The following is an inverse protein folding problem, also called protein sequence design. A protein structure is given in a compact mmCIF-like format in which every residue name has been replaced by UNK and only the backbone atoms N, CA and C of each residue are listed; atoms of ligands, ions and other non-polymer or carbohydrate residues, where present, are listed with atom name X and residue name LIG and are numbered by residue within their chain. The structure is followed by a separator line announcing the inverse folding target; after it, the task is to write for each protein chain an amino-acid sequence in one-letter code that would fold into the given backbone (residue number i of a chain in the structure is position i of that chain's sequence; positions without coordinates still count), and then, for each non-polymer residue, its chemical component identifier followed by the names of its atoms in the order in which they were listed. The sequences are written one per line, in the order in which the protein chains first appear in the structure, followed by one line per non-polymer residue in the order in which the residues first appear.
data_IF_405813919446
#
_entry.id   IF_405813919446
#
_cell.length_a   1.000
_cell.length_b   1.000
_cell.length_c   1.000
_cell.angle_alpha   90.00
_cell.angle_beta   90.00
_cell.angle_gamma   90.00
#
_symmetry.space_group_name_H-M   'P 1'
#
loop_
_entity.id
_entity.type
_entity.pdbx_description
1 polymer ?
#
# COMPACT_ATOMS: atom_id res chain seq x y z
N UNK A 1 -30.27 9.57 -16.02
CA UNK A 1 -29.23 10.48 -17.08
C UNK A 1 -28.32 10.78 -15.71
N UNK A 2 -26.98 10.39 -15.05
CA UNK A 2 -26.07 10.98 -13.95
C UNK A 2 -26.01 12.13 -14.20
N UNK A 3 -25.59 13.49 -13.52
CA UNK A 3 -25.29 14.92 -13.86
C UNK A 3 -23.97 14.79 -14.43
N UNK A 4 -24.07 15.82 -15.43
CA UNK A 4 -22.22 15.68 -15.78
C UNK A 4 -21.50 16.57 -14.57
N UNK A 5 -21.72 17.12 -13.56
CA UNK A 5 -20.88 17.66 -13.00
C UNK A 5 -20.22 16.78 -11.79
N UNK A 6 -20.81 15.56 -11.85
CA UNK A 6 -20.66 14.41 -10.47
C UNK A 6 -19.22 13.55 -11.38
N UNK A 7 -19.41 13.72 -12.98
CA UNK A 7 -18.33 13.11 -13.56
C UNK A 7 -16.69 14.14 -13.52
N UNK A 8 -17.28 16.11 -13.83
CA UNK A 8 -15.88 16.15 -14.06
C UNK A 8 -15.59 16.55 -12.33
N UNK A 9 -16.45 16.79 -11.25
CA UNK A 9 -15.50 16.58 -10.10
C UNK A 9 -14.57 15.16 -9.35
N UNK A 10 -15.13 14.16 -9.85
CA UNK A 10 -14.56 12.65 -9.68
C UNK A 10 -13.21 12.62 -10.48
N UNK A 11 -12.98 13.58 -11.32
CA UNK A 11 -11.59 13.65 -12.23
C UNK A 11 -10.61 14.73 -11.39
N UNK A 12 -10.71 15.33 -10.43
CA UNK A 12 -10.21 16.27 -9.90
C UNK A 12 -9.49 15.99 -8.46
N UNK A 13 -8.47 15.90 -8.48
CA UNK A 13 -7.89 15.67 -7.30
C UNK A 13 -8.49 16.54 -5.62
N UNK A 14 -9.50 16.52 -4.64
CA UNK A 14 -9.69 16.89 -4.09
C UNK A 14 -9.23 17.33 -3.43
N UNK A 15 -8.84 18.61 -2.20
CA UNK A 15 -7.48 18.50 -0.93
C UNK A 15 -7.52 17.05 -0.16
N UNK A 16 -8.81 16.61 0.53
CA UNK A 16 -9.33 15.20 1.17
C UNK A 16 -8.61 13.85 0.21
N UNK A 17 -8.66 14.09 -1.13
CA UNK A 17 -7.85 13.12 -1.92
C UNK A 17 -6.78 13.04 -1.45
N UNK A 18 -5.81 14.56 -2.25
CA UNK A 18 -3.91 14.86 -1.74
C UNK A 18 -4.02 14.66 -0.34
N UNK A 19 -4.94 15.19 0.53
CA UNK A 19 -4.08 14.74 2.19
C UNK A 19 -3.90 13.10 2.15
N UNK A 20 -4.91 12.43 1.71
CA UNK A 20 -4.67 10.82 1.88
C UNK A 20 -3.69 10.05 1.10
N UNK A 21 -3.91 11.04 0.04
CA UNK A 21 -2.47 10.27 -0.88
C UNK A 21 -1.06 10.94 -0.05
N UNK A 22 -0.51 11.82 0.32
CA UNK A 22 0.35 12.26 1.45
C UNK A 22 0.45 11.35 2.75
N UNK A 23 -0.49 10.82 3.29
CA UNK A 23 -0.08 10.29 4.48
C UNK A 23 -0.05 8.83 4.05
N UNK A 24 -0.49 8.48 2.76
CA UNK A 24 -0.67 6.61 2.17
C UNK A 24 0.67 6.84 1.91
N UNK A 25 1.23 8.04 1.00
CA UNK A 25 2.85 7.61 0.73
C UNK A 25 3.83 7.83 2.08
N UNK A 26 3.67 8.73 3.34
CA UNK A 26 4.15 8.87 4.59
C UNK A 26 4.39 7.64 4.83
N UNK A 27 2.80 6.74 5.40
CA UNK A 27 3.05 5.57 5.60
C UNK A 27 3.72 4.49 5.38
N UNK A 28 3.82 4.38 4.04
CA UNK A 28 4.50 3.42 2.95
C UNK A 28 5.92 3.96 3.27
N UNK A 29 6.47 4.67 3.21
CA UNK A 29 8.40 5.27 3.81
C UNK A 29 8.41 4.64 5.22
N UNK A 30 7.45 5.01 6.06
CA UNK A 30 8.09 4.61 7.60
C UNK A 30 7.41 3.44 7.56
N UNK A 31 7.02 2.37 7.08
CA UNK A 31 6.70 0.64 6.77
C UNK A 31 8.56 0.26 6.30
N UNK A 32 8.76 1.31 5.13
CA UNK A 32 9.96 0.54 4.62
C UNK A 32 11.30 0.48 5.81
N UNK A 33 11.11 1.71 6.07
CA UNK A 33 12.47 1.96 7.47
C UNK A 33 12.20 0.95 8.71
N UNK A 34 11.14 0.44 8.95
CA UNK A 34 10.86 -0.36 9.93
C UNK A 34 10.71 -1.86 9.73
N UNK A 35 10.83 -1.82 8.52
CA UNK A 35 10.67 -3.29 8.30
C UNK A 35 11.79 -4.30 8.84
N UNK A 36 13.17 -3.76 9.19
CA UNK A 36 14.54 -4.48 9.45
C UNK A 36 14.30 -4.69 10.66
N UNK A 37 13.08 -4.40 11.06
CA UNK A 37 13.24 -4.89 13.16
C UNK A 37 12.44 -5.68 12.84
N UNK A 38 12.99 -7.07 13.21
CA UNK A 38 12.13 -8.19 13.65
C UNK A 38 11.74 -8.19 14.92
N UNK A 39 10.49 -8.53 15.35
CA UNK A 39 9.62 -8.94 16.46
C UNK A 39 9.07 -10.01 16.25
N UNK A 40 8.99 -10.22 17.82
CA UNK A 40 8.10 -11.28 18.31
C UNK A 40 6.18 -10.89 18.63
N UNK A 41 5.66 -11.51 18.30
CA UNK A 41 4.23 -11.15 18.25
C UNK A 41 3.89 -12.85 18.71
N UNK A 42 3.91 -13.75 20.12
CA UNK A 42 3.38 -14.70 20.54
C UNK A 42 4.02 -15.70 19.43
N UNK A 43 3.42 -16.33 18.70
CA UNK A 43 4.25 -17.73 17.97
C UNK A 43 4.98 -16.86 16.62
N UNK A 44 4.32 -16.12 16.24
CA UNK A 44 4.73 -15.27 15.20
C UNK A 44 5.92 -14.17 15.03
N UNK A 45 7.07 -14.48 14.20
CA UNK A 45 7.85 -13.60 13.96
C UNK A 45 7.64 -12.29 12.98
N UNK A 46 7.46 -11.38 13.66
CA UNK A 46 7.12 -10.52 12.00
C UNK A 46 7.69 -9.32 11.58
N UNK A 47 7.54 -8.17 10.89
CA UNK A 47 8.54 -7.37 10.54
C UNK A 47 8.00 -6.44 11.61
N UNK A 48 8.54 -5.33 12.18
CA UNK A 48 7.59 -4.51 13.07
C UNK A 48 7.04 -3.08 11.94
N UNK A 49 7.39 -3.08 10.65
CA UNK A 49 6.78 -2.65 9.64
C UNK A 49 4.70 -3.08 9.33
N UNK A 50 4.98 -4.36 9.85
CA UNK A 50 3.22 -4.81 10.12
C UNK A 50 2.53 -3.93 10.60
N UNK A 51 2.72 -3.04 11.56
CA UNK A 51 1.94 -2.16 12.27
C UNK A 51 1.80 -0.66 11.54
N UNK A 52 2.14 -0.57 10.41
CA UNK A 52 1.97 0.41 9.53
C UNK A 52 1.57 0.12 8.15
N UNK A 53 1.87 -1.03 8.16
CA UNK A 53 1.67 -1.72 6.28
C UNK A 53 0.14 -1.83 5.76
N UNK A 54 -0.36 -2.57 6.59
CA UNK A 54 -1.44 -2.59 6.57
C UNK A 54 -2.47 -1.61 6.67
N UNK A 55 -2.23 -0.84 6.61
CA UNK A 55 -2.72 0.56 6.89
C UNK A 55 -2.65 1.86 5.42
N UNK A 56 -1.36 1.39 4.72
CA UNK A 56 -1.50 1.58 3.20
C UNK A 56 -2.63 1.31 2.71
N UNK A 57 -3.04 -0.44 2.55
CA UNK A 57 -4.49 -1.09 1.84
C UNK A 57 -5.83 -0.54 2.44
N UNK A 58 -5.78 0.00 3.47
CA UNK A 58 -6.73 0.88 3.74
C UNK A 58 -7.22 2.17 3.42
N UNK A 59 -6.08 2.64 3.18
CA UNK A 59 -6.17 4.10 2.70
C UNK A 59 -6.37 3.70 1.25
N UNK A 60 -6.04 3.04 0.30
CA UNK A 60 -5.92 2.75 -0.97
C UNK A 60 -7.14 2.29 -1.22
N UNK A 61 -8.19 1.72 -0.63
CA UNK A 61 -9.53 1.41 -0.70
C UNK A 61 -9.95 2.55 -0.72
N UNK A 62 -10.08 3.32 0.51
CA UNK A 62 -10.89 4.64 0.75
C UNK A 62 -10.76 5.43 -0.57
N UNK A 63 -9.80 5.21 -1.09
CA UNK A 63 -8.92 6.73 -2.16
C UNK A 63 -9.33 5.78 -3.37
N UNK A 64 -9.74 4.58 -3.60
CA UNK A 64 -10.26 3.98 -5.15
C UNK A 64 -11.85 3.91 -4.85
N UNK A 65 -12.37 3.48 -3.32
CA UNK A 65 -14.07 3.53 -3.41
C UNK A 65 -14.33 5.02 -3.75
N UNK A 66 -13.97 5.87 -2.95
CA UNK A 66 -14.21 6.81 -2.98
C UNK A 66 -14.45 7.85 -4.46
N UNK A 67 -12.72 7.98 -5.31
CA UNK A 67 -12.34 8.24 -6.26
C UNK A 67 -11.97 7.79 -7.23
N UNK A 68 -12.34 6.37 -7.67
CA UNK A 68 -11.96 5.48 -8.34
C UNK A 68 -10.91 5.62 -8.64
N UNK A 69 -10.59 4.35 -9.79
CA UNK A 69 -9.27 3.45 -10.31
C UNK A 69 -8.48 4.50 -11.09
N UNK A 70 -8.76 5.28 -11.82
CA UNK A 70 -8.53 6.24 -12.66
C UNK A 70 -7.50 7.24 -11.44
N UNK A 71 -7.85 7.84 -10.78
CA UNK A 71 -7.16 8.79 -9.59
C UNK A 71 -6.29 8.22 -8.91
N UNK A 72 -6.44 6.65 -8.17
CA UNK A 72 -6.01 5.94 -7.38
C UNK A 72 -4.42 5.67 -7.99
N UNK A 73 -4.60 5.24 -9.31
CA UNK A 73 -3.51 4.75 -9.42
C UNK A 73 -2.23 6.19 -9.84
N UNK A 74 -2.94 7.11 -10.38
CA UNK A 74 -1.88 8.07 -10.34
C UNK A 74 -1.24 8.75 -8.96
N UNK A 75 -1.91 8.32 -7.86
CA UNK A 75 -1.25 8.20 -6.38
C UNK A 75 -0.58 7.20 -6.48
N UNK A 76 -0.53 6.19 -6.56
CA UNK A 76 0.50 4.83 -6.88
C UNK A 76 1.79 4.92 -7.75
N UNK A 77 1.04 5.85 -8.39
CA UNK A 77 2.38 5.83 -9.27
C UNK A 77 3.56 7.43 -8.78
N UNK A 78 2.61 7.86 -8.41
CA UNK A 78 3.31 8.96 -7.62
C UNK A 78 3.64 8.89 -6.70
N UNK A 79 3.68 7.81 -5.41
CA UNK A 79 3.95 7.27 -4.39
C UNK A 79 5.01 6.48 -4.78
N UNK A 80 5.06 5.22 -5.64
CA UNK A 80 6.37 4.48 -6.25
C UNK A 80 7.35 5.51 -6.78
N UNK A 81 7.27 6.69 -7.33
CA UNK A 81 7.96 7.95 -7.69
C UNK A 81 9.10 8.27 -6.44
N UNK A 82 8.21 8.37 -5.37
CA UNK A 82 8.46 8.72 -4.24
C UNK A 82 9.47 7.67 -3.62
N UNK A 83 8.82 6.72 -3.31
CA UNK A 83 9.52 5.68 -2.95
C UNK A 83 10.98 5.51 -3.27
N UNK A 84 11.01 5.38 -4.44
CA UNK A 84 12.46 5.21 -5.93
C UNK A 84 13.04 6.29 -5.68
N UNK A 85 12.52 7.84 -5.27
CA UNK A 85 13.35 8.83 -4.55
C UNK A 85 14.08 8.87 -3.41
N UNK A 86 13.23 8.27 -2.39
CA UNK A 86 13.61 8.19 -1.25
C UNK A 86 14.86 7.04 -0.85
N UNK A 87 14.73 6.30 -1.88
CA UNK A 87 15.99 4.76 -2.06
C UNK A 87 16.93 5.31 -2.73
N UNK A 88 17.05 5.73 -3.73
CA UNK A 88 18.28 6.54 -4.41
C UNK A 88 18.70 7.70 -3.68
N UNK A 89 18.19 8.80 -2.52
CA UNK A 89 18.83 9.50 -1.75
C UNK A 89 19.75 9.02 -0.52
N UNK A 90 18.85 7.68 -0.15
CA UNK A 90 19.46 6.94 0.56
C UNK A 90 20.76 5.91 0.25
N UNK A 91 20.90 5.47 -0.97
CA UNK A 91 22.02 5.18 -1.66
C UNK A 91 22.93 5.96 -2.23
N UNK A 92 22.39 6.95 -2.11
CA UNK A 92 23.53 8.05 -1.99
C UNK A 92 24.34 8.53 -1.16
N UNK A 93 23.28 8.73 0.29
CA UNK A 93 24.06 9.43 1.16
C UNK A 93 25.18 8.00 2.09
N UNK A 94 24.47 6.64 1.92
CA UNK A 94 25.74 5.84 2.17
C UNK A 94 27.21 5.62 1.47
N UNK A 95 26.97 6.08 0.33
CA UNK A 95 28.23 6.42 -0.22
C UNK A 95 29.11 7.33 0.07
N UNK A 96 28.45 8.33 0.44
CA UNK A 96 29.03 9.82 1.00
C UNK A 96 30.25 9.22 2.72
N UNK A 97 31.03 9.75 2.50
CA UNK A 97 32.24 9.71 3.32
C UNK A 97 31.35 10.59 5.09
N UNK A 98 30.59 9.97 5.57
CA UNK A 98 30.25 10.36 6.77
C UNK A 98 31.79 11.08 7.53
N UNK A 99 31.81 12.07 8.80
CA UNK A 99 32.58 12.26 9.47
C UNK A 99 32.92 11.61 10.85
N UNK A 100 31.50 11.23 11.06
CA UNK A 100 31.46 10.23 12.42
C UNK A 100 31.49 9.04 12.32
N UNK A 101 32.03 8.03 12.47
CA UNK A 101 31.98 6.47 11.99
C UNK A 101 31.42 5.74 12.52
N UNK A 102 30.52 6.32 14.03
CA UNK A 102 29.61 5.89 14.39
C UNK A 102 28.27 5.61 13.82
N UNK A 103 28.22 7.20 13.27
CA UNK A 103 26.71 7.68 12.69
C UNK A 103 26.78 6.44 11.20
N UNK A 104 28.05 6.91 10.55
CA UNK A 104 28.03 6.41 9.20
C UNK A 104 28.07 4.49 9.16
N UNK A 105 28.48 4.37 10.16
CA UNK A 105 28.56 2.74 10.87
C UNK A 105 26.36 2.02 11.03
N UNK A 106 25.98 2.99 12.09
CA UNK A 106 24.90 2.80 12.10
C UNK A 106 23.59 2.92 10.81
N UNK A 107 23.96 4.03 9.97
CA UNK A 107 23.30 4.32 8.85
C UNK A 107 23.33 3.07 7.64
N UNK A 108 24.81 2.31 7.50
CA UNK A 108 24.92 0.98 6.93
C UNK A 108 24.51 -0.17 7.54
N UNK A 109 24.48 -0.14 8.81
CA UNK A 109 23.45 -0.97 9.79
C UNK A 109 21.97 -1.07 9.13
N UNK A 110 21.23 -0.21 8.96
CA UNK A 110 19.99 -0.17 8.88
C UNK A 110 19.44 0.02 7.35
N UNK A 111 20.53 0.75 6.79
CA UNK A 111 20.35 0.84 4.99
C UNK A 111 21.09 0.34 3.88
N UNK A 112 22.07 -1.01 4.79
CA UNK A 112 22.86 -1.48 3.38
C UNK A 112 22.26 -2.59 2.59
N UNK A 113 21.73 -3.41 3.41
CA UNK A 113 20.31 -4.52 2.99
C UNK A 113 18.86 -3.35 2.11
N UNK A 114 18.91 -2.11 1.86
CA UNK A 114 18.42 -1.25 0.91
C UNK A 114 17.97 -1.46 0.03
N UNK A 115 18.65 -2.01 -0.53
CA UNK A 115 18.72 -2.01 -2.10
C UNK A 115 18.09 -3.38 -2.64
N UNK A 116 17.22 -4.71 -2.31
CA UNK A 116 16.51 -5.67 -2.21
C UNK A 116 15.18 -5.28 -1.67
N UNK A 117 15.47 -5.17 -0.41
CA UNK A 117 14.43 -4.47 0.30
C UNK A 117 13.54 -3.47 -0.58
N UNK A 118 14.07 -2.42 -0.37
CA UNK A 118 13.24 -1.13 -1.87
C UNK A 118 12.78 -2.31 -2.69
N UNK A 119 14.02 -2.59 -3.60
CA UNK A 119 13.00 -3.36 -5.00
C UNK A 119 11.93 -4.19 -4.74
N UNK A 120 12.52 -5.27 -3.91
CA UNK A 120 10.92 -5.91 -3.74
C UNK A 120 9.91 -5.06 -2.94
N UNK A 121 9.88 -4.21 -1.89
CA UNK A 121 8.47 -3.08 -1.64
C UNK A 121 8.22 -2.26 -2.78
N UNK A 122 9.17 -2.11 -3.88
CA UNK A 122 8.22 -1.04 -4.95
C UNK A 122 7.52 -2.02 -5.89
N UNK A 123 8.26 -3.20 -6.18
CA UNK A 123 7.56 -4.28 -6.95
C UNK A 123 6.42 -4.48 -6.56
N UNK A 124 6.39 -5.65 -5.20
CA UNK A 124 5.61 -5.63 -4.52
C UNK A 124 4.42 -4.52 -3.96
N UNK A 125 4.09 -3.80 -4.03
CA UNK A 125 3.53 -2.46 -3.95
C UNK A 125 2.85 -2.34 -4.95
N UNK A 126 3.50 -1.95 -5.66
CA UNK A 126 3.21 -1.76 -7.02
C UNK A 126 2.01 -2.69 -8.12
N UNK A 127 2.28 -3.94 -7.71
CA UNK A 127 1.62 -5.18 -8.10
C UNK A 127 0.65 -5.55 -7.11
N UNK A 128 0.76 -5.34 -5.89
CA UNK A 128 -0.17 -5.34 -4.68
C UNK A 128 -1.32 -4.19 -4.90
N UNK A 129 -0.95 -3.34 -4.82
CA UNK A 129 -2.12 -2.01 -4.84
C UNK A 129 -2.51 -2.13 -6.28
N UNK A 130 -1.90 -2.11 -7.19
CA UNK A 130 -2.47 -1.97 -8.26
C UNK A 130 -3.73 -3.20 -8.67
N UNK A 131 -3.18 -4.65 -8.54
CA UNK A 131 -4.68 -5.44 -8.04
C UNK A 131 -5.71 -5.28 -6.91
N UNK A 132 -5.27 -4.64 -5.99
CA UNK A 132 -6.22 -4.44 -4.88
C UNK A 132 -7.09 -2.96 -5.58
N UNK A 133 -7.08 -2.21 -6.28
CA UNK A 133 -7.38 -0.99 -6.98
C UNK A 133 -8.08 -1.38 -7.74
N UNK A 134 -7.71 -2.03 -9.21
CA UNK A 134 -8.33 -3.20 -10.14
C UNK A 134 -9.52 -4.38 -9.47
N UNK A 135 -9.39 -5.25 -8.90
CA UNK A 135 -10.27 -5.63 -8.01
C UNK A 135 -11.64 -5.01 -7.69
N UNK A 136 -11.05 -3.99 -6.87
CA UNK A 136 -12.21 -3.09 -5.90
C UNK A 136 -13.01 -1.70 -7.07
N UNK A 137 -12.63 -1.90 -7.68
CA UNK A 137 -13.47 -0.72 -8.52
C UNK A 137 -13.96 -1.97 -9.88
N UNK A 138 -13.70 -2.70 -10.34
CA UNK A 138 -14.51 -3.68 -10.90
C UNK A 138 -15.54 -4.30 -9.93
N UNK A 139 -15.45 -4.73 -8.71
CA UNK A 139 -16.85 -5.13 -7.84
C UNK A 139 -17.64 -4.38 -7.84
N UNK A 140 -17.03 -2.55 -7.81
CA UNK A 140 -18.15 -1.86 -7.78
C UNK A 140 -18.97 -1.43 -8.68
N UNK A 141 -18.60 -1.53 -9.96
CA UNK A 141 -19.48 -1.61 -11.08
C UNK A 141 -20.45 -2.66 -11.05
N UNK A 142 -19.86 -4.09 -10.94
CA UNK A 142 -20.95 -5.32 -10.69
C UNK A 142 -21.82 -5.27 -9.59
N UNK A 143 -21.39 -4.66 -8.50
CA UNK A 143 -22.41 -4.87 -7.41
C UNK A 143 -23.06 -3.70 -7.79
N UNK A 144 -23.31 -2.50 -8.37
CA UNK A 144 -23.96 -0.97 -8.84
C UNK A 144 -23.40 -0.74 -7.19
N UNK A 145 -22.56 -0.55 -6.56
CA UNK A 145 -22.03 0.16 -5.39
C UNK A 145 -22.42 -0.65 -4.03
N UNK A 146 -23.50 -1.71 -4.23
CA UNK A 146 -23.78 -1.96 -3.00
C UNK A 146 -22.67 -3.11 -2.66
N UNK A 147 -22.66 -3.45 -0.98
CA UNK A 147 -21.50 -4.51 -0.34
C UNK A 147 -20.46 -4.27 -0.38
N UNK A 148 -19.58 -2.88 -0.17
CA UNK A 148 -18.60 -2.16 -0.03
C UNK A 148 -17.59 -3.33 1.01
N UNK A 149 -18.32 -4.02 2.08
CA UNK A 149 -17.19 -4.94 2.44
C UNK A 149 -16.70 -6.04 2.10
N UNK A 150 -17.32 -6.67 0.95
CA UNK A 150 -17.28 -7.56 0.00
C UNK A 150 -16.06 -7.37 -0.82
N UNK A 151 -15.95 -5.91 -1.48
CA UNK A 151 -15.26 -5.62 -1.89
C UNK A 151 -13.79 -5.35 -1.60
N UNK A 152 -13.76 -4.45 -0.12
CA UNK A 152 -12.78 -4.49 0.52
C UNK A 152 -12.06 -5.46 0.87
N UNK A 153 -12.52 -6.98 0.84
CA UNK A 153 -11.88 -7.96 1.57
C UNK A 153 -11.67 -8.96 0.37
N UNK A 154 -12.18 -9.14 -0.58
CA UNK A 154 -12.24 -9.50 -1.82
C UNK A 154 -10.58 -9.34 -2.85
N UNK A 155 -10.34 -7.23 -2.32
CA UNK A 155 -9.56 -7.11 -2.74
C UNK A 155 -8.62 -6.94 -2.40
N UNK A 156 -8.14 -6.88 -0.96
CA UNK A 156 -7.05 -6.66 -0.12
C UNK A 156 -6.67 -7.73 0.51
N UNK A 157 -7.54 -8.97 0.59
CA UNK A 157 -6.82 -10.08 1.04
C UNK A 157 -5.81 -10.68 0.29
N UNK A 158 -5.93 -11.16 -1.26
CA UNK A 158 -5.12 -11.50 -2.27
C UNK A 158 -4.03 -10.50 -2.29
N UNK A 159 -3.86 -9.18 -2.09
CA UNK A 159 -3.33 -8.36 -2.50
C UNK A 159 -1.75 -8.86 -1.11
N UNK A 160 -2.54 -8.90 -0.35
CA UNK A 160 -1.70 -8.72 0.67
C UNK A 160 -0.72 -10.05 0.91
N UNK A 161 -1.20 -11.10 0.41
CA UNK A 161 -0.54 -12.55 0.20
C UNK A 161 0.39 -12.09 -0.74
N UNK A 162 0.39 -11.47 -2.26
CA UNK A 162 0.82 -11.61 -3.04
C UNK A 162 1.97 -10.88 -2.73
N UNK A 163 1.68 -9.89 -1.94
CA UNK A 163 2.74 -8.37 -1.78
C UNK A 163 3.87 -8.82 -0.98
N UNK A 164 3.18 -9.15 -0.12
CA UNK A 164 4.22 -10.05 0.91
C UNK A 164 4.96 -11.23 0.15
N UNK A 165 4.61 -12.07 -0.33
CA UNK A 165 5.08 -13.46 -1.05
C UNK A 165 6.20 -12.66 -2.11
N UNK A 166 6.15 -11.54 -3.02
CA UNK A 166 7.03 -10.86 -4.09
C UNK A 166 8.00 -10.00 -2.82
N UNK A 167 7.64 -9.54 -1.93
CA UNK A 167 8.16 -8.93 -0.99
C UNK A 167 9.20 -9.88 -0.37
N UNK A 168 8.97 -10.94 0.57
CA UNK A 168 9.88 -11.15 1.11
C UNK A 168 10.60 -12.46 0.00
N UNK A 169 10.53 -12.85 -0.81
CA UNK A 169 11.52 -13.58 -1.82
C UNK A 169 12.17 -12.86 -2.76
N UNK A 170 12.40 -11.49 -2.82
CA UNK A 170 12.84 -10.52 -3.21
C UNK A 170 13.77 -10.57 -2.29
N UNK A 171 13.05 -9.39 -0.71
CA UNK A 171 14.16 -8.93 -0.08
C UNK A 171 14.96 -9.67 0.79
N UNK A 172 14.73 -11.15 1.08
CA UNK A 172 15.47 -12.19 2.06
C UNK A 172 15.93 -13.14 0.73
N UNK A 173 15.79 -13.44 -0.34
CA UNK A 173 16.67 -14.04 -1.33
C UNK A 173 18.20 -14.72 -0.89
N UNK A 174 18.09 -15.89 -0.96
CA UNK A 174 19.05 -16.61 -0.59
C UNK A 174 19.62 -16.12 1.07
N UNK A 175 19.01 -15.66 1.97
CA UNK A 175 19.35 -15.06 3.22
C UNK A 175 18.51 -15.75 3.98
N UNK A 176 17.00 -16.07 3.72
CA UNK A 176 16.06 -17.09 4.73
C UNK A 176 15.99 -18.27 3.53
N UNK A 177 15.69 -19.34 5.22
CA UNK A 177 14.97 -20.65 3.86
C UNK A 177 13.70 -20.35 3.62
N UNK A 178 13.68 -21.47 2.08
CA UNK A 178 12.05 -21.10 1.58
C UNK A 178 10.90 -21.56 2.34
N UNK A 179 11.22 -22.27 3.58
CA UNK A 179 9.97 -22.51 4.50
C UNK A 179 10.01 -21.27 5.13
N UNK A 180 11.06 -20.76 5.84
CA UNK A 180 10.60 -19.27 6.54
C UNK A 180 9.62 -18.11 5.70
N UNK A 181 10.33 -18.16 4.50
CA UNK A 181 9.63 -17.17 3.34
C UNK A 181 8.06 -17.98 3.25
N UNK A 182 7.90 -18.89 3.21
CA UNK A 182 6.25 -19.30 2.93
C UNK A 182 5.85 -18.94 4.63
N UNK A 183 6.49 -19.42 5.97
CA UNK A 183 5.48 -19.42 6.57
C UNK A 183 5.37 -17.58 7.21
N UNK A 184 6.43 -16.99 6.73
CA UNK A 184 6.15 -15.15 6.54
C UNK A 184 5.21 -15.10 5.72
N UNK A 185 5.01 -15.34 4.67
CA UNK A 185 3.62 -15.12 3.94
C UNK A 185 2.52 -15.20 4.28
N UNK A 186 2.36 -16.68 4.78
CA UNK A 186 1.35 -17.14 5.47
C UNK A 186 0.90 -15.85 7.09
N UNK A 187 1.51 -16.27 7.62
CA UNK A 187 1.61 -15.56 8.99
C UNK A 187 1.30 -13.93 8.47
N UNK A 188 2.07 -13.26 7.82
CA UNK A 188 1.68 -11.74 7.90
C UNK A 188 0.76 -11.39 7.03
N UNK A 189 0.63 -12.08 5.81
CA UNK A 189 -0.61 -12.15 4.99
C UNK A 189 -1.86 -12.40 5.40
N UNK A 190 -1.86 -13.43 6.50
CA UNK A 190 -3.24 -14.19 7.60
C UNK A 190 -3.57 -12.35 8.25
N UNK A 191 -2.49 -12.18 9.16
CA UNK A 191 -2.63 -10.92 10.08
C UNK A 191 -3.00 -9.58 9.18
N UNK A 192 -2.68 -9.42 8.52
CA UNK A 192 -3.13 -8.54 7.90
C UNK A 192 -4.08 -8.55 7.46
N UNK A 193 -4.99 -9.41 6.56
CA UNK A 193 -6.10 -10.33 7.00
C UNK A 193 -7.20 -9.40 7.86
N UNK A 194 -6.41 -10.23 8.68
CA UNK A 194 -7.60 -10.10 10.23
C UNK A 194 -7.21 -8.28 10.61
N UNK A 195 -6.21 -7.74 10.62
CA UNK A 195 -6.31 -6.11 10.67
C UNK A 195 -7.20 -5.34 9.94
N UNK A 196 -7.36 -5.86 8.25
CA UNK A 196 -8.29 -5.20 7.64
C UNK A 196 -9.75 -5.26 7.84
N UNK A 197 -10.25 -6.59 8.40
CA UNK A 197 -11.12 -7.07 9.20
C UNK A 197 -11.72 -5.85 9.87
N UNK A 198 -10.63 -5.89 11.14
CA UNK A 198 -11.09 -5.42 12.22
C UNK A 198 -10.73 -3.32 11.44
N UNK A 199 -10.16 -3.22 10.99
CA UNK A 199 -10.24 -1.99 10.49
C UNK A 199 -11.15 -1.64 9.76
N UNK A 200 -11.78 -2.39 9.26
CA UNK A 200 -13.22 -2.15 8.48
C UNK A 200 -14.32 -1.34 8.62
N UNK A 201 -14.70 -1.52 9.95
CA UNK A 201 -16.00 -0.32 10.52
C UNK A 201 -15.02 0.94 10.04
N UNK A 202 -14.01 1.35 10.84
CA UNK A 202 -13.50 2.42 10.27
C UNK A 202 -13.10 3.36 8.61
N UNK A 203 -12.81 2.11 8.23
CA UNK A 203 -12.75 2.22 6.59
C UNK A 203 -14.25 2.83 6.32
N UNK A 204 -15.32 1.81 6.64
CA UNK A 204 -16.70 1.83 5.97
C UNK A 204 -17.26 3.69 6.45
N UNK A 205 -16.90 4.09 8.17
CA UNK A 205 -17.27 4.93 8.33
C UNK A 205 -16.60 6.38 7.62
N UNK A 206 -15.58 6.16 7.41
CA UNK A 206 -14.54 7.22 6.42
C UNK A 206 -15.09 7.42 5.15
N UNK A 207 -15.16 6.05 4.54
CA UNK A 207 -15.98 6.34 3.25
C UNK A 207 -17.50 7.00 3.24
N UNK A 208 -18.27 6.70 4.08
CA UNK A 208 -19.59 6.99 3.98
C UNK A 208 -19.40 8.41 4.42
N UNK A 209 -18.63 9.21 5.43
CA UNK A 209 -18.49 10.45 6.08
C UNK A 209 -17.41 11.78 4.60
N UNK A 210 -16.87 11.31 4.06
CA UNK A 210 -16.26 11.63 2.68
C UNK A 210 -17.01 11.39 1.35
N UNK A 211 -17.36 10.65 0.95
CA UNK A 211 -18.41 10.88 -0.02
C UNK A 211 -19.61 11.68 0.30
N UNK A 212 -20.52 11.68 1.32
CA UNK A 212 -21.40 12.71 1.72
C UNK A 212 -21.12 14.50 1.51
N UNK A 213 -19.68 14.27 1.77
CA UNK A 213 -18.82 16.00 2.08
C UNK A 213 -18.41 16.30 0.94
N UNK A 214 -17.99 15.42 -0.12
CA UNK A 214 -17.39 15.52 -0.95
C UNK A 214 -18.45 15.71 -2.17
N UNK A 215 -19.18 15.14 -1.89
CA UNK A 215 -20.81 14.69 -3.29
C UNK A 215 -20.29 14.05 -4.54
N UNK A 216 -18.99 12.92 -3.83
CA UNK A 216 -18.15 12.36 -4.51
C UNK A 216 -18.62 11.22 -4.83
N UNK A 217 -19.27 10.15 -5.64
CA UNK A 217 -18.84 8.41 -5.77
C UNK A 217 -18.59 7.98 -7.06
N UNK A 218 -17.47 7.40 -7.55
CA UNK A 218 -16.89 7.44 -8.65
C UNK A 218 -17.07 5.67 -9.43
N UNK A 219 -17.74 5.53 -10.42
CA UNK A 219 -17.93 4.18 -10.87
C UNK A 219 -17.34 4.35 -12.16
N UNK A 220 -16.28 3.59 -12.53
CA UNK A 220 -15.49 3.17 -13.56
C UNK A 220 -15.67 2.57 -14.78
N UNK A 221 -16.98 2.96 -14.91
CA UNK A 221 -17.39 2.22 -16.35
C UNK A 221 -16.52 2.85 -17.40
N UNK A 222 -16.52 1.63 -18.52
CA UNK A 222 -16.20 2.40 -19.62
C UNK A 222 -14.38 2.65 -19.39
N UNK A 223 -13.67 1.95 -18.45
CA UNK A 223 -12.40 2.83 -18.59
C UNK A 223 -11.38 1.22 -18.75
N UNK A 224 -10.27 1.74 -19.39
CA UNK A 224 -9.30 0.55 -19.27
C UNK A 224 -8.40 0.39 -17.92
N UNK A 225 -8.10 -0.81 -17.63
CA UNK A 225 -7.60 -1.42 -16.41
C UNK A 225 -5.98 -1.27 -16.87
N UNK A 226 -5.79 -1.52 -17.70
CA UNK A 226 -3.93 -1.10 -18.31
C UNK A 226 -3.33 -0.21 -17.36
N UNK A 227 -2.52 -0.62 -16.74
CA UNK A 227 -1.21 0.72 -15.58
C UNK A 227 -0.46 1.59 -16.24
N UNK A 228 -0.62 1.63 -17.69
CA UNK A 228 -0.42 2.60 -18.78
C UNK A 228 -1.64 2.94 -20.01
#
# INVERSE_FOLDING_TARGET
MKDPLVSKKAAAATPAFIFLAVIYAATLIISNITVVKLIKVGPFLLTAAFFTYPLVYVISDIMTEIYGYRLSMKAIWANFSAQALVAAILALTLRLRGVDDGIQGAMSLLFSTTWRIVLGSLIAYWIGDWLNSLVMSKMKIAQKGRRFFLRAMASSIPAHFIDTAIFTSIAFAGSWAAEDIVRNVLSEGLLASVYEFIAFPLTYFAVRRWKKREGIDVYDEGISYRPF
#
